data_IF_755340540143
#
_entry.id   IF_755340540143
#
_cell.length_a   1.000
_cell.length_b   1.000
_cell.length_c   1.000
_cell.angle_alpha   90.00
_cell.angle_beta   90.00
_cell.angle_gamma   90.00
#
_symmetry.space_group_name_H-M   'P 1'
#
loop_
_entity.id
_entity.type
_entity.pdbx_description
1 polymer ?
#
# COMPACT_ATOMS: atom_id res chain seq x y z
N UNK A 1 -16.64 -36.56 -35.91
CA UNK A 1 -17.93 -36.79 -35.61
C UNK A 1 -17.87 -35.19 -34.84
N UNK A 2 -18.24 -34.05 -35.47
CA UNK A 2 -17.69 -32.86 -34.93
C UNK A 2 -18.69 -32.26 -33.92
N UNK A 3 -18.21 -32.34 -32.94
CA UNK A 3 -18.88 -31.37 -31.46
C UNK A 3 -18.63 -29.95 -31.76
N UNK A 4 -20.04 -29.84 -32.00
CA UNK A 4 -20.39 -28.28 -32.37
C UNK A 4 -20.69 -27.97 -30.88
N UNK A 5 -19.55 -27.20 -30.43
CA UNK A 5 -19.39 -26.33 -28.97
C UNK A 5 -20.67 -25.40 -29.13
N UNK A 6 -21.88 -25.86 -28.58
CA UNK A 6 -23.02 -24.53 -28.45
C UNK A 6 -22.64 -23.33 -28.21
N UNK A 7 -22.51 -22.54 -28.33
CA UNK A 7 -21.91 -20.79 -28.19
C UNK A 7 -23.76 -20.76 -27.49
N UNK A 8 -23.54 -20.87 -26.38
CA UNK A 8 -24.70 -20.58 -25.41
C UNK A 8 -25.24 -18.69 -25.48
N UNK A 9 -25.50 -18.21 -26.64
CA UNK A 9 -25.59 -16.86 -26.85
C UNK A 9 -26.71 -16.43 -25.34
N UNK A 10 -26.43 -15.89 -24.82
CA UNK A 10 -27.35 -15.29 -23.46
C UNK A 10 -28.18 -14.34 -24.63
N UNK A 11 -29.70 -15.04 -24.70
CA UNK A 11 -30.44 -13.57 -25.74
C UNK A 11 -30.07 -12.25 -24.94
N UNK A 12 -30.27 -11.30 -25.18
CA UNK A 12 -30.09 -9.83 -24.06
C UNK A 12 -31.75 -9.36 -23.52
N UNK A 13 -31.38 -9.59 -22.21
CA UNK A 13 -32.62 -9.37 -21.96
C UNK A 13 -33.24 -7.99 -22.24
N UNK A 14 -34.52 -7.71 -22.52
CA UNK A 14 -35.30 -6.73 -23.12
C UNK A 14 -35.26 -5.62 -21.31
N UNK A 15 -34.14 -5.30 -21.18
CA UNK A 15 -34.08 -4.69 -19.56
C UNK A 15 -34.86 -3.16 -20.63
N UNK A 16 -36.11 -2.40 -19.46
CA UNK A 16 -36.56 -1.53 -19.54
C UNK A 16 -35.46 -0.07 -19.05
N UNK A 17 -35.61 0.79 -19.93
CA UNK A 17 -34.72 1.54 -19.04
C UNK A 17 -34.62 2.00 -18.06
N UNK A 18 -35.71 1.90 -17.38
CA UNK A 18 -35.56 2.31 -15.57
C UNK A 18 -35.05 1.09 -15.12
N UNK A 19 -35.24 -0.13 -15.30
CA UNK A 19 -34.47 -1.48 -14.64
C UNK A 19 -32.65 -1.40 -15.05
N UNK A 20 -32.49 -1.09 -16.09
CA UNK A 20 -31.40 -0.89 -16.42
C UNK A 20 -30.58 0.58 -15.53
N UNK A 21 -30.91 2.19 -15.17
CA UNK A 21 -30.94 2.95 -14.72
C UNK A 21 -31.05 2.57 -13.05
N UNK A 22 -31.87 1.38 -12.81
CA UNK A 22 -32.12 1.10 -11.01
C UNK A 22 -30.87 -0.13 -10.79
N UNK A 23 -30.24 -1.00 -12.17
CA UNK A 23 -29.05 -1.61 -11.62
C UNK A 23 -27.53 -0.55 -11.88
N UNK A 24 -27.62 0.30 -12.55
CA UNK A 24 -26.36 1.02 -12.61
C UNK A 24 -26.47 1.83 -11.40
N UNK A 25 -27.56 1.83 -11.32
CA UNK A 25 -27.24 2.96 -9.77
C UNK A 25 -27.24 1.99 -8.58
N UNK A 26 -27.36 0.88 -8.40
CA UNK A 26 -27.40 0.01 -7.51
C UNK A 26 -25.57 -0.14 -7.46
N UNK A 27 -25.07 -0.34 -8.94
CA UNK A 27 -23.92 -0.66 -9.05
C UNK A 27 -23.14 0.40 -8.94
N UNK A 28 -23.25 1.73 -9.23
CA UNK A 28 -22.66 2.60 -9.09
C UNK A 28 -22.40 2.62 -7.06
N UNK A 29 -23.39 2.73 -6.47
CA UNK A 29 -23.61 3.10 -5.03
C UNK A 29 -22.61 2.01 -4.24
N UNK A 30 -22.63 0.84 -4.59
CA UNK A 30 -21.78 -0.46 -4.42
C UNK A 30 -20.72 -0.02 -4.61
N UNK A 31 -19.99 0.67 -5.88
CA UNK A 31 -18.92 0.66 -5.75
C UNK A 31 -18.47 1.68 -5.11
N UNK A 32 -18.96 2.97 -4.95
CA UNK A 32 -18.32 4.13 -4.10
C UNK A 32 -18.90 3.69 -2.80
N UNK A 33 -19.45 2.75 -2.08
CA UNK A 33 -19.23 2.54 -0.54
C UNK A 33 -18.47 1.71 -0.65
N UNK A 34 -17.53 0.68 -1.44
CA UNK A 34 -16.84 0.22 -1.61
C UNK A 34 -15.51 1.24 -1.96
N UNK A 35 -15.20 1.63 -2.12
CA UNK A 35 -14.20 2.85 -2.33
C UNK A 35 -14.33 3.76 -1.00
N UNK A 36 -15.27 3.82 -0.53
CA UNK A 36 -15.13 4.65 0.55
C UNK A 36 -15.01 3.81 2.10
N UNK A 37 -15.28 2.49 2.00
CA UNK A 37 -14.45 1.61 3.04
C UNK A 37 -12.67 1.36 2.74
N UNK A 38 -12.34 0.90 1.42
CA UNK A 38 -11.03 0.79 1.60
C UNK A 38 -10.42 1.82 1.62
N UNK A 39 -11.18 3.02 1.84
CA UNK A 39 -10.40 4.30 2.16
C UNK A 39 -10.35 4.62 3.54
N UNK A 40 -11.50 4.02 4.35
CA UNK A 40 -11.58 4.32 5.48
C UNK A 40 -10.72 3.08 6.11
N UNK A 41 -10.58 2.28 5.76
CA UNK A 41 -9.06 1.39 6.08
C UNK A 41 -7.62 1.75 6.06
N UNK A 42 -7.53 2.14 4.26
CA UNK A 42 -5.84 2.55 4.32
C UNK A 42 -5.99 4.03 5.17
N UNK A 43 -6.49 5.40 4.92
CA UNK A 43 -6.24 6.27 5.87
C UNK A 43 -5.65 6.59 6.91
N UNK A 44 -5.86 5.88 8.36
CA UNK A 44 -5.62 5.49 9.08
C UNK A 44 -4.02 5.25 9.24
N UNK A 45 -4.14 3.89 8.68
CA UNK A 45 -2.89 3.71 8.66
C UNK A 45 -1.91 4.79 7.67
N UNK A 46 -1.88 5.32 6.83
CA UNK A 46 -1.23 6.58 6.27
C UNK A 46 -1.14 7.66 7.21
N UNK A 47 -2.02 7.84 7.83
CA UNK A 47 -1.96 9.12 8.97
C UNK A 47 -0.58 8.58 10.10
N UNK A 48 -1.07 7.48 10.59
CA UNK A 48 -0.39 7.09 11.81
C UNK A 48 1.10 6.86 11.25
N UNK A 49 1.36 6.20 10.01
CA UNK A 49 2.68 6.26 9.31
C UNK A 49 3.25 7.75 9.19
N UNK A 50 2.56 8.86 8.44
CA UNK A 50 3.09 9.99 8.27
C UNK A 50 3.67 10.61 9.71
N UNK A 51 2.83 10.63 10.46
CA UNK A 51 2.63 11.47 11.72
C UNK A 51 3.88 11.07 12.81
N UNK A 52 4.22 9.09 12.70
CA UNK A 52 5.08 8.97 13.34
C UNK A 52 6.51 8.15 12.46
N UNK A 53 6.64 9.55 11.68
CA UNK A 53 7.72 9.08 10.79
C UNK A 53 9.07 9.57 11.30
N UNK A 54 9.26 10.69 12.47
CA UNK A 54 10.35 10.93 12.95
C UNK A 54 10.72 10.33 14.16
N UNK A 55 9.58 9.20 14.59
CA UNK A 55 9.65 8.45 15.61
C UNK A 55 11.13 7.29 15.36
N UNK A 56 11.98 7.56 16.13
CA UNK A 56 12.87 6.50 15.75
C UNK A 56 12.90 5.18 16.72
N UNK A 57 13.38 4.35 16.23
CA UNK A 57 13.45 2.82 17.03
C UNK A 57 14.80 3.09 17.76
N UNK A 58 14.67 3.23 18.77
CA UNK A 58 16.08 2.60 19.22
C UNK A 58 16.11 1.28 20.36
N UNK A 59 15.14 0.90 20.26
CA UNK A 59 15.30 -0.74 20.82
C UNK A 59 16.39 -1.66 20.57
N UNK A 60 17.09 -1.09 19.39
CA UNK A 60 17.75 -1.93 18.85
C UNK A 60 19.58 -1.65 18.86
N UNK A 61 19.35 -0.23 19.15
CA UNK A 61 20.58 0.40 19.19
C UNK A 61 21.62 -0.61 19.77
N UNK A 62 21.50 -0.95 20.99
CA UNK A 62 22.56 -1.54 22.23
C UNK A 62 22.97 -3.12 21.28
N UNK A 63 22.55 -2.90 19.98
CA UNK A 63 23.27 -4.35 19.37
C UNK A 63 24.45 -3.45 18.33
N UNK A 64 24.55 -2.79 18.34
CA UNK A 64 25.63 -1.64 17.36
C UNK A 64 26.48 -0.95 18.21
N UNK A 65 28.03 -0.97 18.11
CA UNK A 65 28.80 0.06 18.90
C UNK A 65 28.99 1.27 17.78
N UNK A 66 28.77 1.22 16.39
CA UNK A 66 28.93 2.20 15.43
C UNK A 66 27.88 3.18 15.57
N UNK A 67 27.87 4.39 15.74
CA UNK A 67 26.74 5.79 15.57
C UNK A 67 26.05 5.22 13.80
N UNK A 68 27.26 5.15 13.37
CA UNK A 68 26.69 4.81 11.50
C UNK A 68 26.00 3.66 11.67
N UNK A 69 25.84 2.71 12.30
CA UNK A 69 25.18 1.62 12.13
C UNK A 69 23.69 1.68 12.90
N UNK A 70 23.55 2.22 14.29
CA UNK A 70 22.37 2.25 15.32
C UNK A 70 20.71 2.02 14.02
N UNK A 71 20.40 1.47 14.23
CA UNK A 71 18.99 1.45 13.98
C UNK A 71 18.33 2.66 14.09
N UNK A 72 17.92 2.93 14.84
CA UNK A 72 17.17 4.70 15.00
C UNK A 72 17.64 5.73 14.13
N UNK A 73 18.97 5.34 12.99
CA UNK A 73 19.43 6.41 12.52
C UNK A 73 18.36 6.13 10.97
N UNK A 74 17.39 4.78 10.97
CA UNK A 74 17.14 4.57 9.45
C UNK A 74 15.22 4.12 9.48
N UNK A 75 15.40 3.51 11.03
CA UNK A 75 13.57 2.67 11.37
C UNK A 75 13.02 2.97 12.27
N UNK A 76 11.88 4.17 11.72
CA UNK A 76 11.26 5.05 12.60
C UNK A 76 9.71 3.75 12.15
N UNK A 77 8.89 4.42 13.55
CA UNK A 77 7.62 4.14 13.78
C UNK A 77 6.55 3.99 12.42
N UNK A 78 6.99 5.13 11.73
CA UNK A 78 6.08 5.65 10.54
C UNK A 78 6.21 4.70 9.40
N UNK A 79 7.79 4.16 9.11
CA UNK A 79 8.54 3.44 8.48
C UNK A 79 7.76 1.76 8.42
N UNK A 80 7.66 1.10 9.70
CA UNK A 80 7.08 0.16 10.12
C UNK A 80 5.54 0.37 9.59
N UNK A 81 4.55 1.64 10.55
CA UNK A 81 3.36 1.39 9.88
C UNK A 81 3.16 1.47 8.29
N UNK A 82 3.91 2.07 7.29
CA UNK A 82 3.60 2.48 6.16
C UNK A 82 4.01 0.70 5.34
N UNK A 83 5.10 -0.16 5.94
CA UNK A 83 4.76 -1.29 5.73
C UNK A 83 3.95 -2.10 5.79
N UNK A 84 3.12 -1.94 6.90
CA UNK A 84 1.53 -2.52 6.75
C UNK A 84 0.71 -1.85 5.91
N UNK A 85 1.18 -0.76 5.26
CA UNK A 85 -0.06 -0.01 4.15
C UNK A 85 0.23 -1.48 3.09
N UNK A 86 1.75 -1.19 2.92
CA UNK A 86 1.98 -2.10 1.19
C UNK A 86 1.31 -3.63 1.48
N UNK A 87 1.50 -3.65 2.65
CA UNK A 87 1.07 -5.27 2.52
C UNK A 87 -0.67 -5.58 2.57
N UNK A 88 -0.99 -3.92 3.67
CA UNK A 88 -2.63 -4.09 3.41
C UNK A 88 -3.13 -3.82 1.77
N UNK A 89 -2.51 -2.97 1.02
CA UNK A 89 -3.11 -2.83 -0.50
C UNK A 89 -2.89 -4.11 -0.86
N UNK A 90 -2.24 -5.05 -0.83
CA UNK A 90 -2.15 -6.80 -1.64
C UNK A 90 -3.32 -7.27 -1.12
N UNK A 91 -3.64 -7.23 0.34
CA UNK A 91 -4.97 -7.69 0.46
C UNK A 91 -6.39 -7.16 -0.01
N UNK A 92 -6.33 -5.64 -0.63
CA UNK A 92 -7.38 -4.81 -1.34
C UNK A 92 -7.46 -5.87 -2.38
N UNK A 93 -6.16 -5.61 -3.12
CA UNK A 93 -5.83 -6.22 -4.35
C UNK A 93 -6.56 -7.68 -4.76
N UNK A 94 -5.91 -8.48 -3.98
CA UNK A 94 -6.61 -9.52 -3.88
C UNK A 94 -8.13 -9.85 -3.45
N UNK A 95 -8.66 -9.04 -2.88
CA UNK A 95 -10.58 -8.87 -2.45
C UNK A 95 -10.77 -8.52 -3.78
N UNK A 96 -10.64 -7.32 -4.11
CA UNK A 96 -11.19 -6.13 -5.29
C UNK A 96 -10.39 -6.01 -6.31
N UNK A 97 -9.11 -6.50 -7.13
CA UNK A 97 -9.10 -6.21 -8.05
C UNK A 97 -7.53 -5.45 -7.89
N UNK A 98 -6.67 -4.96 -8.98
CA UNK A 98 -5.82 -4.20 -8.57
C UNK A 98 -6.48 -2.50 -9.22
N UNK A 99 -7.46 -2.45 -10.16
CA UNK A 99 -7.78 -0.98 -10.62
C UNK A 99 -8.68 -0.82 -9.03
N UNK A 100 -9.22 -1.04 -8.38
CA UNK A 100 -9.97 -0.91 -6.92
C UNK A 100 -8.67 -0.75 -5.79
N UNK A 101 -7.65 -1.62 -5.80
CA UNK A 101 -6.79 -1.21 -4.87
C UNK A 101 -6.35 0.19 -5.43
N UNK A 102 -5.59 0.30 -6.62
CA UNK A 102 -4.87 1.71 -7.03
C UNK A 102 -6.54 3.14 -7.30
N UNK A 103 -7.20 2.74 -7.09
CA UNK A 103 -8.38 3.69 -7.04
C UNK A 103 -8.08 4.20 -5.32
N UNK A 104 -8.26 3.13 -4.22
CA UNK A 104 -8.33 3.39 -2.87
C UNK A 104 -7.27 4.15 -2.07
N UNK A 105 -5.85 3.60 -2.86
CA UNK A 105 -4.71 4.38 -2.60
C UNK A 105 -4.75 5.56 -2.83
N UNK A 106 -4.75 6.11 -4.16
CA UNK A 106 -5.21 7.22 -4.21
C UNK A 106 -6.67 7.78 -3.60
N UNK A 107 -7.58 7.97 -3.68
CA UNK A 107 -8.94 8.17 -2.78
C UNK A 107 -8.05 8.22 -1.33
N UNK A 108 -7.09 7.53 -0.42
CA UNK A 108 -6.76 7.58 0.64
C UNK A 108 -5.59 8.58 1.16
N UNK A 109 -4.30 8.72 -0.07
CA UNK A 109 -3.46 9.61 0.19
C UNK A 109 -4.46 11.09 -0.25
N UNK A 110 -5.41 11.13 -0.92
CA UNK A 110 -6.00 12.39 -0.91
C UNK A 110 -6.67 12.97 0.46
N UNK A 111 -7.41 12.02 1.02
CA UNK A 111 -7.70 12.42 2.09
C UNK A 111 -6.74 12.43 3.16
N UNK A 112 -5.96 11.57 3.26
CA UNK A 112 -5.07 12.12 4.36
C UNK A 112 -4.16 13.16 4.22
N UNK A 113 -3.81 13.53 2.90
CA UNK A 113 -3.58 15.31 2.67
C UNK A 113 -4.20 15.93 3.06
N UNK A 114 -5.86 15.84 2.99
CA UNK A 114 -6.83 16.93 3.50
C UNK A 114 -6.88 17.25 5.18
N UNK A 115 -7.04 15.96 6.10
CA UNK A 115 -6.42 15.71 7.09
C UNK A 115 -5.25 15.90 7.68
N UNK A 116 -3.77 16.05 6.93
CA UNK A 116 -3.23 16.43 7.28
C UNK A 116 -3.05 18.13 7.10
N UNK A 117 -3.44 18.59 6.22
CA UNK A 117 -3.49 19.71 5.76
C UNK A 117 -4.26 20.31 7.09
N UNK A 118 -5.56 20.27 7.07
CA UNK A 118 -6.62 21.01 7.93
C UNK A 118 -5.56 20.57 9.48
N UNK A 119 -5.26 19.68 9.66
CA UNK A 119 -4.33 19.64 11.08
C UNK A 119 -3.37 20.73 11.35
N UNK A 120 -2.99 20.99 10.14
CA UNK A 120 -1.60 22.04 9.89
C UNK A 120 -1.85 23.45 10.14
N UNK A 121 -3.14 23.77 9.32
CA UNK A 121 -4.01 24.59 9.45
C UNK A 121 -4.16 25.21 11.03
N UNK A 122 -4.75 24.38 11.40
CA UNK A 122 -5.35 24.66 13.10
C UNK A 122 -4.12 24.51 14.36
N UNK A 123 -2.89 23.75 13.89
CA UNK A 123 -2.12 23.89 14.83
C UNK A 123 -1.22 25.35 14.69
N UNK A 124 -1.20 25.99 13.41
CA UNK A 124 -0.36 26.53 12.72
C UNK A 124 0.22 28.02 13.40
N UNK A 125 -0.83 28.46 14.59
CA UNK A 125 -0.38 29.63 15.54
C UNK A 125 0.75 28.76 16.74
N UNK A 126 0.45 27.50 17.01
CA UNK A 126 2.06 27.30 18.51
C UNK A 126 3.32 25.77 16.97
N UNK A 127 3.17 25.89 16.33
CA UNK A 127 3.78 25.34 15.67
C UNK A 127 4.97 25.84 15.26
N UNK A 128 6.39 26.06 15.53
CA UNK A 128 7.57 26.58 15.31
C UNK A 128 8.29 25.48 13.69
N UNK A 129 9.19 26.25 13.13
CA UNK A 129 10.02 25.88 12.41
C UNK A 129 10.84 24.68 12.61
N UNK A 130 11.10 24.26 13.93
CA UNK A 130 11.75 22.92 14.25
C UNK A 130 11.21 22.01 14.86
N UNK A 131 9.81 22.06 14.42
CA UNK A 131 8.57 21.21 14.67
C UNK A 131 8.28 20.45 13.47
N UNK A 132 8.92 20.57 11.78
CA UNK A 132 8.72 20.23 10.79
C UNK A 132 9.83 19.24 10.58
N UNK A 133 10.21 18.37 10.13
CA UNK A 133 10.55 17.18 9.46
C UNK A 133 10.89 18.09 7.98
N UNK A 134 12.53 18.06 7.37
CA UNK A 134 12.77 18.57 6.24
C UNK A 134 11.87 17.91 5.17
N UNK A 135 11.51 19.08 4.43
CA UNK A 135 10.67 18.94 3.31
C UNK A 135 10.96 17.83 1.88
N UNK A 136 12.17 18.25 1.86
CA UNK A 136 12.50 16.87 1.04
C UNK A 136 12.14 15.56 1.49
N UNK A 137 12.37 15.41 2.55
CA UNK A 137 12.06 14.08 3.15
C UNK A 137 10.79 13.68 3.38
N UNK A 138 10.04 14.39 3.62
CA UNK A 138 8.59 14.10 3.54
C UNK A 138 7.92 13.83 2.02
N UNK A 139 8.38 14.81 0.94
CA UNK A 139 7.91 14.86 -0.24
C UNK A 139 8.94 13.34 -1.38
N UNK A 140 9.78 13.02 -0.56
CA UNK A 140 10.79 11.56 -0.80
C UNK A 140 9.55 10.29 -0.38
N UNK A 141 9.40 10.36 0.96
CA UNK A 141 8.69 9.65 1.79
C UNK A 141 7.26 9.47 1.06
N UNK A 142 6.68 10.32 0.76
CA UNK A 142 5.10 10.33 0.30
C UNK A 142 4.56 9.56 -1.67
N UNK A 143 5.97 10.08 -2.00
CA UNK A 143 6.00 10.10 -3.25
C UNK A 143 6.62 8.39 -3.64
N UNK A 144 7.46 7.98 -2.86
CA UNK A 144 8.20 6.35 -2.92
C UNK A 144 7.15 5.87 -1.65
N UNK A 145 6.50 5.91 -1.05
CA UNK A 145 5.15 5.23 -0.43
C UNK A 145 4.02 4.72 -1.21
N UNK A 146 4.19 6.04 -2.46
CA UNK A 146 2.84 6.17 -3.15
C UNK A 146 3.25 5.33 -4.55
N UNK A 147 3.98 5.14 -4.95
CA UNK A 147 4.67 4.91 -6.14
C UNK A 147 5.20 2.91 -5.57
N UNK A 148 5.39 2.99 -4.77
CA UNK A 148 5.78 1.57 -4.11
C UNK A 148 4.38 0.59 -3.84
N UNK A 149 3.28 1.48 -4.01
CA UNK A 149 1.80 0.95 -3.03
C UNK A 149 1.26 0.11 -4.80
N UNK A 150 1.69 1.72 -5.56
CA UNK A 150 1.36 1.04 -7.27
C UNK A 150 1.89 -0.46 -7.54
N UNK A 151 3.46 -0.29 -7.78
CA UNK A 151 3.77 -1.54 -7.93
C UNK A 151 3.22 -2.58 -7.34
N UNK A 152 3.14 -2.14 -6.04
CA UNK A 152 2.28 -3.84 -5.13
C UNK A 152 1.65 -4.35 -5.55
N UNK A 153 0.54 -3.55 -5.98
CA UNK A 153 -0.62 -3.29 -6.49
C UNK A 153 -0.53 -4.43 -8.08
N UNK A 154 0.63 -4.14 -8.86
CA UNK A 154 0.47 -4.05 -10.30
C UNK A 154 1.40 -5.87 -10.41
N UNK A 155 1.74 -5.80 -9.57
CA UNK A 155 2.67 -6.66 -9.17
C UNK A 155 1.85 -8.13 -8.73
N UNK A 156 1.03 -8.04 -7.88
CA UNK A 156 0.41 -9.06 -7.64
C UNK A 156 -1.15 -9.12 -8.28
N UNK A 157 -1.45 -8.18 -9.57
CA UNK A 157 -2.11 -8.40 -10.25
C UNK A 157 -1.96 -9.31 -11.43
N UNK A 158 -0.32 -8.71 -11.52
CA UNK A 158 -0.21 -9.97 -12.86
C UNK A 158 0.29 -11.32 -12.75
N UNK A 159 1.13 -11.46 -11.07
CA UNK A 159 1.04 -12.88 -10.55
C UNK A 159 0.04 -13.55 -10.04
N UNK A 160 -0.85 -13.29 -10.08
CA UNK A 160 -2.16 -13.73 -9.62
C UNK A 160 -2.54 -14.90 -10.80
N UNK A 161 -3.09 -16.45 -9.76
CA UNK A 161 -3.94 -17.40 -10.66
C UNK A 161 -3.25 -18.28 -11.53
N UNK A 162 -1.59 -18.62 -11.37
CA UNK A 162 -1.03 -19.85 -11.92
C UNK A 162 0.02 -20.20 -11.33
N UNK A 163 0.43 -19.92 -9.80
CA UNK A 163 1.45 -20.11 -9.45
C UNK A 163 1.53 -20.55 -7.72
N UNK A 164 2.53 -20.52 -7.12
CA UNK A 164 1.84 -21.30 -5.33
C UNK A 164 1.52 -19.77 -4.84
N UNK A 165 0.72 -20.39 -4.04
CA UNK A 165 0.11 -19.01 -3.08
C UNK A 165 0.44 -18.11 -2.40
N UNK A 166 2.23 -18.37 -2.31
CA UNK A 166 3.11 -17.53 -1.83
C UNK A 166 3.83 -16.40 -2.68
N UNK A 167 3.43 -16.59 -3.63
CA UNK A 167 4.79 -16.06 -4.99
C UNK A 167 3.59 -14.42 -5.21
N UNK A 168 2.35 -14.45 -5.54
CA UNK A 168 1.55 -13.25 -5.74
C UNK A 168 2.32 -12.24 -4.86
N UNK A 169 1.76 -12.59 -2.86
CA UNK A 169 2.12 -11.29 -2.21
C UNK A 169 3.22 -11.30 -1.76
N UNK A 170 4.46 -12.15 -1.55
CA UNK A 170 5.50 -11.82 -1.57
C UNK A 170 6.69 -11.17 -2.57
N UNK A 171 6.11 -11.26 -4.17
CA UNK A 171 7.09 -10.85 -5.04
C UNK A 171 6.26 -9.41 -4.85
N UNK A 172 5.09 -8.87 -5.20
CA UNK A 172 4.36 -7.57 -5.11
C UNK A 172 5.56 -6.87 -4.02
N UNK A 173 5.08 -7.49 -2.61
CA UNK A 173 5.57 -7.30 -1.49
C UNK A 173 6.80 -6.44 -1.33
N UNK A 174 7.48 -7.42 -1.84
CA UNK A 174 8.99 -6.68 -1.77
C UNK A 174 9.67 -6.39 -2.97
N UNK A 175 8.60 -5.96 -4.47
CA UNK A 175 8.92 -5.21 -5.26
C UNK A 175 8.33 -3.64 -5.25
N UNK A 176 7.59 -3.48 -4.51
CA UNK A 176 6.87 -2.24 -3.56
C UNK A 176 7.28 -1.61 -3.04
N UNK A 177 8.24 -2.83 -1.51
CA UNK A 177 8.98 -2.34 -0.29
C UNK A 177 9.93 -1.87 -1.27
N UNK A 178 10.55 -2.55 -2.16
CA UNK A 178 11.99 -2.14 -2.61
C UNK A 178 12.08 -1.02 -3.58
N UNK A 179 10.87 -0.78 -4.12
CA UNK A 179 10.87 0.57 -5.43
C UNK A 179 11.04 1.54 -4.21
N UNK A 180 10.21 1.42 -2.93
CA UNK A 180 9.95 2.52 -1.87
C UNK A 180 11.42 2.97 -1.43
N UNK A 181 11.93 1.96 -1.25
CA UNK A 181 13.50 2.13 -0.32
C UNK A 181 14.32 2.64 -1.56
N UNK A 182 14.59 2.00 -2.88
CA UNK A 182 15.53 2.45 -3.84
C UNK A 182 15.01 4.13 -4.45
N UNK A 183 13.91 4.53 -3.84
CA UNK A 183 13.56 6.52 -3.80
C UNK A 183 13.85 6.85 -3.01
N UNK A 184 13.21 6.47 -1.47
CA UNK A 184 13.17 7.57 -0.69
C UNK A 184 14.42 7.46 -0.56
N UNK A 185 15.15 6.50 0.21
CA UNK A 185 16.87 7.11 0.94
C UNK A 185 17.65 7.56 -0.27
N UNK A 186 18.08 7.73 -1.44
CA UNK A 186 18.91 8.34 -2.38
C UNK A 186 18.14 9.92 -2.88
N UNK A 187 16.88 10.29 -2.21
CA UNK A 187 16.45 11.29 -2.28
C UNK A 187 16.44 12.16 -1.00
N UNK A 188 15.90 11.68 -0.03
CA UNK A 188 16.28 12.20 1.47
C UNK A 188 17.32 12.20 2.07
N UNK A 189 18.17 11.59 1.15
CA UNK A 189 19.61 11.95 1.87
C UNK A 189 20.76 12.09 1.00
N UNK A 190 20.53 12.69 -0.38
CA UNK A 190 21.32 13.02 -0.96
C UNK A 190 22.05 14.11 -0.78
N UNK A 191 23.63 13.67 -0.91
CA UNK A 191 24.88 15.06 -0.71
C UNK A 191 25.09 14.67 0.98
N UNK A 192 24.51 13.90 1.98
CA UNK A 192 24.25 13.82 2.96
C UNK A 192 26.01 13.02 3.46
N UNK A 193 26.76 12.83 4.45
CA UNK A 193 27.92 12.11 4.88
C UNK A 193 27.37 11.13 5.30
N UNK A 194 25.92 11.11 5.37
CA UNK A 194 25.30 9.60 5.88
C UNK A 194 25.50 8.64 5.33
N UNK A 195 26.16 7.27 5.80
CA UNK A 195 25.80 5.64 4.83
C UNK A 195 24.51 5.38 4.38
N UNK A 196 23.67 5.98 4.14
CA UNK A 196 22.21 6.26 3.70
C UNK A 196 22.00 4.96 2.58
N UNK A 197 23.07 4.01 1.76
CA UNK A 197 22.78 3.12 1.10
C UNK A 197 23.01 1.98 1.91
N UNK A 198 23.64 2.25 2.85
CA UNK A 198 23.93 0.82 3.98
C UNK A 198 22.15 0.79 4.72
N UNK A 199 21.85 1.83 4.74
CA UNK A 199 20.74 1.90 5.54
C UNK A 199 19.35 1.73 4.21
N UNK A 200 19.32 1.99 3.81
CA UNK A 200 18.43 1.82 2.67
C UNK A 200 18.65 -0.01 2.31
N UNK A 201 19.61 -1.11 2.36
CA UNK A 201 19.59 -2.00 2.11
C UNK A 201 19.05 -2.61 3.73
N UNK A 202 19.57 -2.26 4.82
CA UNK A 202 19.21 -2.32 5.98
C UNK A 202 17.58 -2.45 6.33
N UNK A 203 17.36 -1.47 5.67
CA UNK A 203 15.64 -1.13 5.87
C UNK A 203 14.76 -2.30 5.32
N UNK A 204 15.75 -2.12 4.38
CA UNK A 204 14.73 -2.90 2.94
C UNK A 204 14.66 -4.52 3.68
N UNK A 205 15.89 -5.14 3.93
CA UNK A 205 15.68 -6.08 4.61
C UNK A 205 15.10 -6.73 5.34
N UNK A 206 14.65 -5.73 7.05
CA UNK A 206 13.66 -5.67 7.86
C UNK A 206 12.27 -6.02 7.44
N UNK A 207 12.00 -5.02 6.01
CA UNK A 207 10.52 -5.09 5.26
C UNK A 207 10.63 -6.21 4.98
N UNK A 208 11.51 -7.15 4.15
CA UNK A 208 11.78 -7.91 3.44
C UNK A 208 11.38 -9.07 4.34
N UNK A 209 12.00 -9.11 5.91
CA UNK A 209 11.56 -10.42 6.59
C UNK A 209 10.27 -9.93 6.88
N UNK A 210 9.74 -8.66 7.30
CA UNK A 210 8.21 -8.44 7.48
C UNK A 210 7.12 -8.94 6.55
N UNK A 211 7.11 -8.76 5.13
CA UNK A 211 6.32 -9.51 4.11
C UNK A 211 6.63 -10.96 3.97
N UNK A 212 7.91 -11.53 4.53
CA UNK A 212 7.60 -13.00 4.96
C UNK A 212 6.55 -13.48 5.73
N UNK A 213 6.88 -12.84 6.49
CA UNK A 213 6.51 -13.33 7.91
C UNK A 213 4.71 -12.67 8.12
N UNK A 214 4.24 -12.10 7.08
CA UNK A 214 3.30 -11.40 6.38
C UNK A 214 2.39 -12.65 5.79
N UNK A 215 3.18 -13.93 5.56
CA UNK A 215 2.76 -15.00 4.66
C UNK A 215 1.71 -15.76 5.11
N UNK A 216 1.78 -16.33 6.58
CA UNK A 216 1.32 -16.87 7.09
C UNK A 216 -0.49 -16.60 7.33
N UNK A 217 -0.08 -14.89 7.85
CA UNK A 217 -1.35 -14.27 7.98
C UNK A 217 -1.95 -14.09 6.87
N UNK A 218 -1.73 -13.73 5.83
CA UNK A 218 -2.10 -13.80 3.76
C UNK A 218 -3.11 -14.94 3.81
N UNK A 219 -2.14 -16.31 4.19
CA UNK A 219 -2.71 -17.74 4.14
C UNK A 219 -4.05 -17.88 4.84
N UNK A 220 -4.10 -17.41 6.13
CA UNK A 220 -5.02 -17.43 7.31
C UNK A 220 -6.59 -16.79 6.57
N UNK A 221 -5.65 -15.81 5.62
CA UNK A 221 -7.02 -14.37 5.22
C UNK A 221 -7.11 -14.81 4.12
N UNK A 222 -6.99 -15.86 3.36
CA UNK A 222 -6.82 -16.33 2.07
C UNK A 222 -8.29 -17.09 1.84
N UNK A 223 -9.11 -17.55 2.67
CA UNK A 223 -10.43 -18.02 2.69
C UNK A 223 -11.22 -16.97 2.94
N UNK A 224 -10.96 -16.18 3.72
CA UNK A 224 -12.11 -15.52 4.16
C UNK A 224 -12.16 -14.13 3.39
N UNK A 225 -11.29 -13.75 2.36
CA UNK A 225 -11.01 -12.96 1.39
C UNK A 225 -10.88 -13.37 0.02
N UNK A 226 -11.84 -14.19 -0.04
CA UNK A 226 -12.26 -14.36 -2.09
C UNK A 226 -12.26 -13.73 -2.78
N UNK A 227 -11.64 -14.02 -4.15
CA UNK A 227 -11.72 -13.17 -4.94
C UNK A 227 -13.02 -12.72 -5.43
N UNK A 228 -13.60 -11.17 -5.77
CA UNK A 228 -14.98 -10.81 -6.34
C UNK A 228 -14.95 -10.97 -7.69
N UNK A 229 -15.75 -10.93 -8.47
CA UNK A 229 -15.85 -10.60 -10.06
C UNK A 229 -14.84 -11.26 -11.07
N UNK A 230 -14.06 -12.37 -10.62
CA UNK A 230 -13.46 -13.35 -11.69
C UNK A 230 -12.01 -13.36 -11.43
N UNK A 231 -11.38 -12.30 -10.20
CA UNK A 231 -10.01 -11.78 -10.17
C UNK A 231 -9.14 -13.09 -9.46
N UNK A 232 -9.82 -14.53 -9.40
CA UNK A 232 -9.45 -15.53 -8.48
C UNK A 232 -8.03 -16.10 -9.15
N UNK A 233 -7.90 -16.00 -10.43
CA UNK A 233 -7.45 -16.30 -10.96
C UNK A 233 -8.13 -17.91 -11.82
N UNK A 234 -7.83 -18.85 -12.41
CA UNK A 234 -8.13 -20.48 -12.78
C UNK A 234 -7.55 -21.37 -11.57
#
# INVERSE_FOLDING_TARGET
>A
MEEILAVEQRRPVRETPLEKLVRESGAFSAALFRLAWLTALLTPVLLASFLTLDLAVFRFDQIFDSAAQKPSNWLSVGGIVMTCAGLLVILFSRRYGGDEASRAITASWGVAAIVVFAGLAELAPVLQDSDFPAARSVVAFVASAMLGQYVAVHFYDVLRGGGAWWRAPLIAALAGLGLQASIFYPWAFWGSDSPWFFWMLADFSVKAAGAAAFLPIYRALQQTLKPRGGFGGR
#
